data_IF_904105383483
#
_entry.id   IF_904105383483
#
_cell.length_a   1.000
_cell.length_b   1.000
_cell.length_c   1.000
_cell.angle_alpha   90.00
_cell.angle_beta   90.00
_cell.angle_gamma   90.00
#
_symmetry.space_group_name_H-M   'P 1'
#
loop_
_entity.id
_entity.type
_entity.pdbx_description
1 polymer ?
#
# COMPACT_ATOMS: atom_id res chain seq x y z
N UNK A 1 -3.97 9.88 16.69
CA UNK A 1 -3.94 9.35 17.94
C UNK A 1 -4.38 8.12 17.71
N UNK A 2 -3.77 7.12 17.19
CA UNK A 2 -4.50 5.72 17.36
C UNK A 2 -4.17 5.02 18.67
N UNK A 3 -3.26 5.38 19.42
CA UNK A 3 -2.87 5.13 20.75
C UNK A 3 -4.53 5.63 22.00
N UNK A 4 -5.41 6.36 20.91
CA UNK A 4 -6.31 6.66 22.20
C UNK A 4 -7.70 6.49 21.55
N UNK A 5 -8.31 5.37 22.22
CA UNK A 5 -9.69 4.45 21.89
C UNK A 5 -10.52 5.88 21.97
N UNK A 6 -11.47 6.11 20.74
CA UNK A 6 -12.94 7.23 20.89
C UNK A 6 -14.05 6.39 20.31
N UNK A 7 -15.16 6.78 21.07
CA UNK A 7 -16.28 6.41 20.89
C UNK A 7 -17.47 7.38 20.73
N UNK A 8 -18.21 7.17 19.32
CA UNK A 8 -19.10 8.00 19.07
C UNK A 8 -20.33 7.72 19.34
N UNK A 9 -21.40 8.75 19.84
CA UNK A 9 -22.36 7.64 20.04
C UNK A 9 -23.40 8.54 19.42
N UNK A 10 -24.33 8.27 18.70
CA UNK A 10 -25.67 9.01 18.58
C UNK A 10 -27.01 8.42 19.17
N UNK A 11 -28.15 9.14 19.13
CA UNK A 11 -28.81 8.69 20.03
C UNK A 11 -28.86 7.23 20.77
N UNK A 12 -28.12 7.45 20.87
CA UNK A 12 -27.85 6.15 21.70
C UNK A 12 -26.64 5.08 21.24
N UNK A 13 -27.14 5.25 19.96
CA UNK A 13 -26.45 4.02 19.07
C UNK A 13 -24.97 4.37 18.85
N UNK A 14 -23.53 3.60 18.54
CA UNK A 14 -22.31 4.10 17.98
C UNK A 14 -22.41 3.96 16.72
N UNK A 15 -21.65 5.27 16.85
CA UNK A 15 -22.07 5.41 15.22
C UNK A 15 -19.92 5.08 14.57
N UNK A 16 -19.24 5.00 16.07
CA UNK A 16 -17.83 5.29 15.77
C UNK A 16 -17.14 4.64 16.73
N UNK A 17 -16.30 3.43 16.61
CA UNK A 17 -15.53 3.00 17.68
C UNK A 17 -14.00 2.91 17.60
N UNK A 18 -13.06 3.57 17.81
CA UNK A 18 -11.39 3.00 17.38
C UNK A 18 -10.82 2.52 18.50
N UNK A 19 -10.14 1.70 18.29
CA UNK A 19 -9.77 0.56 19.35
C UNK A 19 -8.63 1.76 20.20
N UNK A 20 -8.04 2.42 19.78
CA UNK A 20 -7.16 3.23 20.66
C UNK A 20 -5.87 2.06 20.99
N UNK A 21 -5.17 0.76 19.90
CA UNK A 21 -4.12 -0.26 19.81
C UNK A 21 -2.85 0.78 19.69
N UNK A 22 -2.74 1.59 19.29
CA UNK A 22 -1.48 2.46 18.52
C UNK A 22 -1.16 2.19 17.30
N UNK A 23 -2.23 1.53 16.33
CA UNK A 23 -1.87 0.88 14.68
C UNK A 23 -2.69 2.20 14.43
N UNK A 24 -1.81 3.10 13.36
CA UNK A 24 -2.72 4.20 12.48
C UNK A 24 -3.78 3.42 11.48
N UNK A 25 -3.48 1.96 10.85
CA UNK A 25 -4.27 1.77 9.92
C UNK A 25 -5.60 0.78 10.80
N UNK A 26 -5.55 0.82 11.96
CA UNK A 26 -7.31 0.38 13.04
C UNK A 26 -7.71 1.61 13.03
N UNK A 27 -7.42 2.43 13.26
CA UNK A 27 -7.90 3.74 13.52
C UNK A 27 -8.84 4.44 12.37
N UNK A 28 -7.79 4.26 10.81
CA UNK A 28 -8.15 4.37 9.45
C UNK A 28 -9.35 3.46 9.27
N UNK A 29 -9.86 1.96 9.63
CA UNK A 29 -10.51 1.38 9.28
C UNK A 29 -11.75 1.58 9.97
N UNK A 30 -11.35 2.21 11.37
CA UNK A 30 -12.47 2.33 11.85
C UNK A 30 -13.24 3.95 11.52
N UNK A 31 -12.39 4.76 10.78
CA UNK A 31 -12.88 5.90 10.75
C UNK A 31 -13.10 6.33 9.62
N UNK A 32 -12.29 5.50 8.63
CA UNK A 32 -12.53 5.77 7.08
C UNK A 32 -13.29 4.10 6.03
N UNK A 33 -13.72 3.44 7.10
CA UNK A 33 -14.51 2.17 6.37
C UNK A 33 -13.33 1.20 6.11
N UNK A 34 -13.82 0.33 5.84
CA UNK A 34 -12.65 -0.88 5.34
C UNK A 34 -12.29 -1.15 4.13
N UNK A 35 -13.01 -1.09 3.48
CA UNK A 35 -12.79 -0.90 1.49
C UNK A 35 -11.44 -0.23 1.78
N UNK A 36 -11.42 1.68 2.20
CA UNK A 36 -10.18 2.22 2.09
C UNK A 36 -9.35 2.02 2.88
N UNK A 37 -9.09 1.19 3.75
CA UNK A 37 -7.98 0.75 4.62
C UNK A 37 -7.14 -0.76 3.84
N UNK A 38 -8.09 -1.56 3.72
CA UNK A 38 -7.84 -2.57 2.35
C UNK A 38 -6.92 -2.04 1.58
N UNK A 39 -7.30 -0.98 0.70
CA UNK A 39 -6.75 -0.86 -0.37
C UNK A 39 -5.83 0.17 -0.41
N UNK A 40 -5.17 0.54 0.98
CA UNK A 40 -3.52 1.45 1.51
C UNK A 40 -2.37 0.47 1.08
N UNK A 41 -1.56 1.19 1.39
CA UNK A 41 0.62 0.79 1.02
C UNK A 41 0.64 1.69 2.26
N UNK A 42 1.46 0.88 3.24
CA UNK A 42 2.61 1.43 4.01
C UNK A 42 3.26 2.92 3.43
N UNK A 43 3.65 3.89 3.42
CA UNK A 43 4.98 4.82 3.37
C UNK A 43 5.56 5.39 4.18
N UNK A 44 6.72 5.21 4.48
CA UNK A 44 7.86 5.83 5.15
C UNK A 44 9.15 6.15 4.09
N UNK A 45 9.17 7.70 4.80
CA UNK A 45 10.61 7.94 4.23
C UNK A 45 11.36 9.53 4.89
N UNK A 46 11.94 9.74 4.14
CA UNK A 46 12.88 11.26 4.35
C UNK A 46 14.03 11.57 3.43
N UNK A 47 13.50 13.62 3.86
CA UNK A 47 14.52 13.96 2.54
C UNK A 47 14.41 15.53 3.13
N UNK A 48 15.38 16.09 3.46
CA UNK A 48 15.77 17.76 3.59
C UNK A 48 15.12 17.73 4.87
N UNK A 49 15.34 16.99 5.83
CA UNK A 49 14.38 17.23 7.39
C UNK A 49 13.35 17.21 7.44
N UNK A 50 12.66 16.65 6.44
CA UNK A 50 10.91 16.45 6.50
C UNK A 50 11.37 14.74 6.65
N UNK A 51 10.10 14.30 7.57
CA UNK A 51 10.01 12.74 7.92
C UNK A 51 8.60 12.69 6.96
N UNK A 52 8.33 11.79 6.24
CA UNK A 52 6.80 11.39 5.89
C UNK A 52 6.35 10.26 5.87
N UNK A 53 5.41 9.63 6.84
CA UNK A 53 5.20 8.33 6.97
C UNK A 53 3.52 8.33 6.87
N UNK A 54 3.13 7.02 6.55
CA UNK A 54 1.42 6.74 6.33
C UNK A 54 1.05 5.90 5.48
N UNK A 55 0.10 5.96 4.94
CA UNK A 55 -0.36 5.56 3.98
C UNK A 55 -0.97 6.27 3.01
N UNK A 56 -0.86 5.56 1.80
CA UNK A 56 -1.74 5.92 0.36
C UNK A 56 -2.23 4.57 -0.56
N UNK A 57 -3.32 5.46 -1.07
CA UNK A 57 -3.95 4.44 -1.56
C UNK A 57 -3.66 3.68 -2.73
N UNK A 58 -3.46 2.43 -3.08
CA UNK A 58 -2.87 1.69 -4.32
C UNK A 58 -3.46 2.23 -5.42
N UNK A 59 -3.11 2.11 -6.47
CA UNK A 59 -3.83 2.81 -7.87
C UNK A 59 -4.94 2.54 -8.51
N UNK A 60 -4.93 1.51 -8.52
CA UNK A 60 -6.37 0.74 -8.90
C UNK A 60 -7.72 1.12 -7.57
N UNK A 61 -7.00 1.97 -6.36
CA UNK A 61 -7.98 2.14 -5.12
C UNK A 61 -8.64 3.91 -5.48
N UNK A 62 -8.61 4.16 -6.85
CA UNK A 62 -8.58 5.40 -6.91
C UNK A 62 -10.08 6.05 -6.49
N UNK A 63 -10.47 7.14 -5.95
CA UNK A 63 -11.38 7.93 -5.25
C UNK A 63 -12.15 8.91 -6.21
N UNK A 64 -13.47 9.03 -6.49
CA UNK A 64 -14.30 9.76 -7.54
C UNK A 64 -13.93 11.72 -6.52
N UNK A 65 -13.65 12.03 -5.08
CA UNK A 65 -13.35 12.93 -4.60
C UNK A 65 -11.76 12.89 -3.93
N UNK A 66 -11.29 14.09 -3.60
CA UNK A 66 -10.28 14.39 -2.57
C UNK A 66 -10.70 14.41 -1.26
N UNK A 67 -11.97 14.33 -0.86
CA UNK A 67 -12.64 13.95 0.47
C UNK A 67 -11.61 12.46 1.62
N UNK A 68 -11.32 12.00 0.92
CA UNK A 68 -10.30 10.46 1.19
C UNK A 68 -8.70 11.09 1.30
N UNK A 69 -7.97 12.46 1.38
CA UNK A 69 -6.61 13.28 1.57
C UNK A 69 -6.75 13.78 2.83
N UNK A 70 -6.14 13.18 4.03
CA UNK A 70 -5.78 13.73 5.59
C UNK A 70 -4.29 13.84 5.73
N UNK A 71 -3.86 14.91 5.81
CA UNK A 71 -1.99 15.30 6.32
C UNK A 71 -2.17 15.60 7.46
N UNK A 72 -1.01 15.81 8.07
CA UNK A 72 -0.91 15.61 9.48
C UNK A 72 0.43 16.47 9.49
N UNK A 73 0.84 17.64 9.87
CA UNK A 73 1.86 18.24 10.09
C UNK A 73 2.22 18.20 11.19
N UNK A 74 3.12 17.71 11.28
CA UNK A 74 3.52 17.91 12.75
C UNK A 74 2.85 17.41 14.08
N UNK A 75 1.78 16.56 13.83
CA UNK A 75 0.57 15.43 14.57
C UNK A 75 -0.57 16.29 14.27
N UNK A 76 -0.93 17.67 13.62
CA UNK A 76 -1.92 18.95 13.49
C UNK A 76 -2.78 18.51 11.63
N UNK A 77 -3.99 17.98 12.18
CA UNK A 77 -4.70 18.29 10.77
C UNK A 77 -4.53 19.43 9.85
N UNK A 78 -4.11 19.08 9.04
CA UNK A 78 -3.82 20.41 8.23
C UNK A 78 -4.70 19.95 6.61
N UNK A 79 -4.91 20.97 5.96
CA UNK A 79 -5.52 21.23 4.32
C UNK A 79 -4.19 21.95 3.59
N UNK A 80 -3.45 21.44 2.60
CA UNK A 80 -2.44 22.01 2.22
C UNK A 80 -2.55 21.23 0.91
N UNK A 81 -2.55 22.48 -0.35
CA UNK A 81 -2.73 22.39 -1.62
C UNK A 81 -1.37 21.72 -1.87
N UNK A 82 -0.25 22.15 -1.42
CA UNK A 82 1.04 21.84 -1.96
C UNK A 82 1.28 20.36 -1.53
N UNK A 83 0.65 20.00 -0.40
CA UNK A 83 0.49 18.15 -0.41
C UNK A 83 -0.33 17.56 -1.33
N UNK A 84 -1.29 18.17 -1.21
CA UNK A 84 -2.72 17.80 -2.65
C UNK A 84 -1.93 17.61 -3.92
N UNK A 85 -1.00 18.90 -4.04
CA UNK A 85 -0.13 18.66 -5.54
C UNK A 85 1.08 17.60 -5.50
N UNK A 86 1.75 17.54 -4.46
CA UNK A 86 2.34 16.60 -4.20
C UNK A 86 1.90 14.73 -4.32
N UNK A 87 1.12 15.07 -3.79
CA UNK A 87 0.35 13.21 -4.15
C UNK A 87 -0.21 13.07 -5.54
N UNK A 88 -0.61 14.02 -5.58
CA UNK A 88 -1.24 14.00 -7.27
C UNK A 88 -0.12 13.65 -8.14
N UNK A 89 0.77 14.49 -8.17
CA UNK A 89 2.01 14.55 -9.18
C UNK A 89 2.13 13.14 -9.14
N UNK A 90 2.88 12.83 -7.57
CA UNK A 90 2.94 11.21 -7.61
C UNK A 90 2.19 10.33 -8.23
N UNK A 91 1.14 10.27 -8.39
CA UNK A 91 0.12 9.51 -9.02
C UNK A 91 -0.25 9.72 -10.37
N UNK A 92 0.71 10.88 -11.34
CA UNK A 92 0.38 10.77 -12.61
C UNK A 92 0.36 9.70 -13.42
N UNK A 93 -0.51 9.29 -14.66
CA UNK A 93 -0.55 8.47 -15.03
C UNK A 93 -0.81 6.95 -14.70
N UNK A 94 -1.11 6.98 -13.36
CA UNK A 94 -1.19 5.41 -12.81
C UNK A 94 -2.78 5.30 -12.25
N UNK A 95 -3.49 6.78 -12.31
CA UNK A 95 -5.08 6.56 -11.65
C UNK A 95 -5.82 6.63 -12.98
N UNK A 96 -7.11 5.68 -13.33
CA UNK A 96 -8.39 6.62 -13.88
C UNK A 96 -8.27 7.81 -14.06
N UNK A 97 -8.78 8.23 -15.67
CA UNK A 97 -9.30 9.88 -15.34
C UNK A 97 -10.20 9.87 -14.33
N UNK A 98 -9.99 11.30 -13.75
CA UNK A 98 -11.43 11.65 -13.18
C UNK A 98 -11.26 10.90 -11.40
N UNK A 99 -10.10 10.40 -11.55
CA UNK A 99 -9.62 9.65 -9.83
C UNK A 99 -8.79 10.20 -9.14
N UNK A 100 -9.07 10.33 -7.82
CA UNK A 100 -8.15 10.99 -6.94
C UNK A 100 -7.15 10.14 -6.23
N UNK A 101 -6.21 10.04 -5.52
CA UNK A 101 -5.52 9.68 -4.55
C UNK A 101 -6.00 9.83 -3.04
N UNK A 102 -6.17 8.39 -2.46
CA UNK A 102 -6.82 8.55 -0.63
C UNK A 102 -5.62 8.44 -0.16
N UNK A 103 -5.01 9.13 0.91
CA UNK A 103 -4.27 9.49 1.53
C UNK A 103 -4.29 9.63 2.91
N UNK A 104 -3.76 9.18 4.02
CA UNK A 104 -3.48 9.71 5.79
C UNK A 104 -1.98 9.23 5.97
N UNK A 105 -1.51 10.91 5.88
CA UNK A 105 0.04 10.81 5.72
C UNK A 105 0.45 11.76 6.56
N UNK A 106 1.80 11.50 7.72
CA UNK A 106 2.07 12.42 8.85
C UNK A 106 3.62 12.92 8.11
N UNK A 107 3.27 14.21 8.08
CA UNK A 107 4.70 15.11 7.58
C UNK A 107 4.87 15.44 8.91
N UNK A 108 6.44 15.06 8.85
CA UNK A 108 7.14 15.69 10.29
C UNK A 108 8.26 16.49 10.07
N UNK A 109 8.67 17.94 10.37
CA UNK A 109 10.00 18.25 10.45
C UNK A 109 9.90 19.58 11.22
N UNK A 110 11.20 20.19 11.34
CA UNK A 110 11.12 21.00 12.40
C UNK A 110 10.40 22.25 12.79
N UNK A 111 9.85 22.68 13.93
CA UNK A 111 9.38 23.19 13.64
C UNK A 111 9.49 25.25 13.39
N UNK A 112 10.88 25.12 13.39
CA UNK A 112 11.34 26.98 12.69
C UNK A 112 11.12 26.43 10.91
N UNK A 113 10.44 25.32 10.64
CA UNK A 113 10.03 25.17 9.17
C UNK A 113 9.06 25.32 8.89
N UNK A 114 8.01 25.33 9.53
CA UNK A 114 6.61 25.94 9.13
C UNK A 114 5.87 26.59 10.61
N UNK A 115 5.27 27.36 9.35
CA UNK A 115 4.59 28.34 10.89
C UNK A 115 3.11 28.27 10.28
N UNK A 116 2.38 27.90 11.51
CA UNK A 116 0.89 27.28 11.76
C UNK A 116 0.08 28.47 12.31
N UNK A 117 0.51 29.45 12.45
CA UNK A 117 -0.03 31.03 12.69
C UNK A 117 -0.73 31.66 11.23
N UNK A 118 -1.23 31.36 10.95
CA UNK A 118 -1.29 31.26 9.38
C UNK A 118 -3.25 32.02 9.11
N UNK A 119 -4.23 31.12 10.00
CA UNK A 119 -5.07 31.05 9.96
C UNK A 119 -5.90 30.62 11.24
N UNK A 120 -6.98 31.23 11.82
CA UNK A 120 -7.95 31.60 12.89
C UNK A 120 -7.83 29.69 13.13
N UNK A 121 -8.27 28.98 12.54
CA UNK A 121 -8.56 27.36 13.05
C UNK A 121 -7.12 26.50 12.40
N UNK A 122 -6.28 27.57 11.97
CA UNK A 122 -5.18 26.58 12.27
C UNK A 122 -4.87 25.23 11.58
N UNK A 123 -5.90 25.29 10.38
CA UNK A 123 -5.72 23.75 9.11
C UNK A 123 -4.63 24.83 8.19
N UNK A 124 -4.28 25.59 8.07
CA UNK A 124 -4.12 25.95 7.28
C UNK A 124 -2.16 26.01 7.63
N UNK A 125 -1.34 25.75 7.06
CA UNK A 125 0.18 25.71 7.32
C UNK A 125 0.92 26.75 5.91
N UNK A 126 1.75 27.46 6.57
CA UNK A 126 2.98 28.03 5.46
C UNK A 126 4.37 27.22 5.55
N UNK A 127 4.85 26.26 4.86
CA UNK A 127 6.12 26.37 4.75
C UNK A 127 7.50 27.15 4.52
N UNK A 128 8.64 27.06 5.15
CA UNK A 128 9.88 27.95 4.68
C UNK A 128 10.38 27.08 3.22
N UNK A 129 10.12 26.19 2.82
CA UNK A 129 10.74 25.52 2.10
C UNK A 129 9.71 24.74 1.40
N UNK A 130 8.77 25.39 0.66
CA UNK A 130 7.73 24.17 0.14
C UNK A 130 8.31 23.34 -0.43
N UNK A 131 9.20 23.93 -1.52
CA UNK A 131 10.34 22.59 -2.76
C UNK A 131 10.55 21.16 -1.69
N UNK A 132 11.38 21.73 -0.21
CA UNK A 132 11.49 20.44 -0.05
C UNK A 132 10.53 19.67 0.81
N UNK A 133 9.02 20.03 1.34
CA UNK A 133 7.91 19.69 1.42
C UNK A 133 7.43 18.73 -0.01
N UNK A 134 7.22 19.27 -0.85
CA UNK A 134 7.12 18.85 -1.80
C UNK A 134 7.45 17.58 -2.34
N UNK A 135 9.12 17.88 -2.57
CA UNK A 135 9.83 16.43 -3.12
C UNK A 135 10.22 15.75 -2.02
N UNK A 136 9.80 15.85 -0.57
CA UNK A 136 9.81 14.38 0.28
C UNK A 136 8.27 13.53 0.27
N UNK A 137 7.44 14.38 0.06
CA UNK A 137 6.19 13.75 0.28
C UNK A 137 6.27 13.25 -1.42
N UNK A 138 6.47 13.38 -2.31
CA UNK A 138 6.55 13.17 -4.19
C UNK A 138 7.48 11.93 -4.32
N UNK A 139 8.74 12.18 -3.67
CA UNK A 139 9.54 10.81 -4.11
C UNK A 139 9.21 9.68 -2.91
N UNK A 140 8.93 10.05 -1.33
CA UNK A 140 8.35 8.84 -0.62
C UNK A 140 7.44 7.82 -0.96
N UNK A 141 6.07 8.98 -1.85
CA UNK A 141 4.87 7.80 -2.68
C UNK A 141 5.53 7.26 -3.54
N UNK A 142 5.83 8.32 -4.51
CA UNK A 142 6.97 7.49 -5.90
C UNK A 142 7.53 6.14 -5.65
N UNK A 143 8.45 6.02 -4.60
CA UNK A 143 9.29 4.76 -4.53
C UNK A 143 8.25 4.01 -3.80
N UNK A 144 7.14 4.30 -3.44
CA UNK A 144 6.41 2.73 -2.67
C UNK A 144 5.54 2.68 -3.74
N UNK A 145 4.91 3.34 -4.63
CA UNK A 145 4.24 3.05 -5.52
C UNK A 145 5.32 2.38 -6.47
N UNK A 146 6.27 2.07 -6.75
CA UNK A 146 7.57 1.95 -7.78
C UNK A 146 7.63 0.21 -6.79
N UNK A 147 7.91 0.63 -5.75
CA UNK A 147 7.95 -0.79 -5.10
C UNK A 147 6.98 -1.99 -4.97
N UNK A 148 5.53 -1.53 -4.79
CA UNK A 148 4.32 -2.43 -5.08
C UNK A 148 4.39 -2.99 -6.60
N UNK A 149 5.18 -2.43 -7.72
CA UNK A 149 4.88 -2.12 -9.00
C UNK A 149 6.06 -3.37 -9.06
N UNK A 150 7.49 -3.69 -8.50
CA UNK A 150 8.59 -4.78 -8.52
C UNK A 150 7.67 -5.81 -8.32
N UNK A 151 8.17 -6.90 -9.29
CA UNK A 151 7.49 -8.48 -9.13
C UNK A 151 7.80 -8.85 -7.86
N UNK A 152 6.98 -8.98 -6.77
CA UNK A 152 7.42 -9.36 -5.22
C UNK A 152 8.13 -11.17 -5.94
N UNK A 153 9.64 -10.89 -5.22
CA UNK A 153 10.12 -12.15 -5.04
C UNK A 153 9.71 -13.16 -4.54
N UNK A 154 9.24 -14.27 -4.75
CA UNK A 154 8.51 -15.28 -4.08
C UNK A 154 9.42 -15.50 -3.28
N UNK A 155 8.91 -15.39 -1.33
CA UNK A 155 9.70 -15.76 -0.49
C UNK A 155 10.22 -17.35 -0.37
N UNK A 156 9.48 -17.95 -1.33
CA UNK A 156 9.97 -19.45 -1.55
C UNK A 156 10.08 -19.67 -3.09
N UNK A 157 11.00 -18.93 -3.07
CA UNK A 157 11.59 -19.33 -4.86
C UNK A 157 12.34 -21.11 -4.66
N UNK A 158 11.66 -21.84 -5.07
CA UNK A 158 12.21 -23.12 -4.71
C UNK A 158 13.87 -23.16 -5.52
N UNK A 159 15.19 -23.37 -4.73
CA UNK A 159 16.82 -23.37 -5.03
C UNK A 159 16.75 -23.64 -6.42
N UNK A 160 15.77 -24.19 -7.39
CA UNK A 160 15.93 -24.81 -8.79
C UNK A 160 16.52 -23.70 -9.53
N UNK A 161 16.52 -22.14 -9.48
CA UNK A 161 16.66 -20.78 -9.94
C UNK A 161 18.17 -20.13 -9.00
N UNK A 162 18.39 -20.93 -8.77
CA UNK A 162 20.10 -20.36 -8.02
C UNK A 162 21.19 -20.21 -9.60
N UNK A 163 21.51 -19.06 -10.28
CA UNK A 163 22.62 -19.07 -10.95
C UNK A 163 23.91 -19.78 -10.82
N UNK A 164 24.01 -21.09 -11.06
CA UNK A 164 25.18 -22.23 -11.23
C UNK A 164 26.10 -21.18 -11.83
N UNK A 165 26.80 -21.80 -11.17
CA UNK A 165 28.17 -20.56 -11.99
C UNK A 165 28.71 -21.78 -12.87
N UNK A 166 29.82 -21.50 -14.00
CA UNK A 166 30.42 -22.14 -14.93
C UNK A 166 30.90 -23.61 -14.12
N UNK A 167 31.57 -23.35 -13.34
CA UNK A 167 32.38 -24.43 -12.90
C UNK A 167 31.24 -25.29 -11.79
N UNK A 168 30.44 -25.17 -11.14
CA UNK A 168 29.20 -26.06 -10.85
C UNK A 168 28.20 -26.85 -12.00
N UNK A 169 28.53 -26.16 -12.71
CA UNK A 169 27.71 -26.92 -14.09
C UNK A 169 28.24 -27.96 -14.81
N UNK A 170 29.97 -27.65 -14.27
CA UNK A 170 31.12 -28.85 -15.17
C UNK A 170 30.62 -29.95 -13.99
N UNK A 171 31.46 -30.06 -12.91
CA UNK A 171 31.14 -30.79 -12.02
C UNK A 171 29.81 -31.67 -11.94
N UNK A 172 28.66 -30.81 -12.58
CA UNK A 172 27.50 -31.75 -12.08
C UNK A 172 27.10 -32.69 -13.75
N UNK A 173 27.99 -32.02 -14.21
CA UNK A 173 28.01 -32.77 -15.84
C UNK A 173 28.89 -33.61 -15.71
N UNK A 174 29.87 -33.75 -14.66
CA UNK A 174 30.48 -35.40 -14.80
C UNK A 174 30.46 -36.27 -13.58
N UNK A 175 29.17 -36.07 -13.28
CA UNK A 175 28.80 -36.75 -12.43
C UNK A 175 28.21 -38.42 -12.89
N UNK A 176 28.49 -39.30 -12.53
CA UNK A 176 27.66 -40.80 -13.51
C UNK A 176 26.17 -40.09 -13.16
N UNK A 177 25.10 -40.37 -14.42
CA UNK A 177 23.97 -40.52 -14.39
C UNK A 177 23.42 -41.94 -13.19
N UNK A 178 22.89 -41.72 -12.34
CA UNK A 178 21.89 -42.54 -11.02
C UNK A 178 21.00 -43.22 -12.30
N UNK A 179 20.23 -44.21 -12.26
CA UNK A 179 19.55 -44.88 -13.27
C UNK A 179 18.02 -44.67 -12.89
N UNK A 180 17.24 -44.06 -13.77
CA UNK A 180 16.05 -43.57 -13.39
C UNK A 180 15.63 -44.54 -13.58
N UNK A 181 14.57 -44.99 -12.32
CA UNK A 181 13.56 -45.73 -12.26
C UNK A 181 12.52 -45.52 -13.22
N UNK A 182 11.56 -46.90 -14.12
CA UNK A 182 10.61 -45.92 -15.04
C UNK A 182 8.97 -45.62 -14.54
N UNK A 183 8.97 -44.61 -15.15
CA UNK A 183 7.91 -44.14 -14.57
C UNK A 183 6.16 -44.96 -14.91
N UNK A 184 5.99 -45.81 -14.07
CA UNK A 184 4.42 -46.63 -14.30
C UNK A 184 3.80 -45.76 -15.15
N UNK A 185 2.95 -46.40 -16.32
CA UNK A 185 2.22 -45.80 -17.37
C UNK A 185 0.63 -45.50 -16.63
N UNK A 186 0.28 -44.20 -15.95
CA UNK A 186 -1.42 -44.39 -15.68
C UNK A 186 -2.20 -43.86 -17.12
N UNK A 187 -2.67 -45.02 -17.88
CA UNK A 187 -3.66 -45.09 -18.50
C UNK A 187 -4.73 -44.83 -17.54
N UNK A 188 -6.00 -44.16 -18.12
CA UNK A 188 -7.19 -44.07 -17.45
C UNK A 188 -8.14 -45.08 -18.57
N UNK A 189 -8.80 -45.74 -17.20
CA UNK A 189 -9.58 -46.74 -17.84
C UNK A 189 -11.07 -46.36 -18.15
N UNK A 190 -11.65 -46.49 -19.63
CA UNK A 190 -12.39 -46.19 -20.40
C UNK A 190 -13.91 -46.72 -19.54
N UNK A 191 -15.27 -45.51 -19.65
CA UNK A 191 -16.15 -45.96 -19.11
C UNK A 191 -16.91 -46.38 -20.01
N UNK A 192 -17.04 -47.71 -19.73
CA UNK A 192 -18.92 -48.02 -20.27
C UNK A 192 -19.85 -47.45 -20.55
N UNK A 193 -20.63 -47.92 -21.86
CA UNK A 193 -21.57 -46.59 -22.67
C UNK A 193 -23.40 -47.06 -21.64
N UNK A 194 -23.59 -46.10 -20.93
CA UNK A 194 -25.37 -46.37 -20.11
C UNK A 194 -26.42 -46.60 -21.11
N UNK A 195 -27.00 -47.56 -21.09
CA UNK A 195 -28.59 -47.88 -21.82
C UNK A 195 -29.13 -47.05 -21.53
N UNK A 196 -29.81 -46.50 -22.77
CA UNK A 196 -31.54 -45.98 -23.17
C UNK A 196 -32.26 -46.81 -22.35
N UNK A 197 -32.75 -46.20 -21.53
CA UNK A 197 -33.97 -46.57 -21.11
C UNK A 197 -35.45 -45.97 -21.65
N UNK A 198 -36.41 -46.20 -22.50
CA UNK A 198 -37.51 -45.95 -22.99
C UNK A 198 -38.72 -46.53 -22.31
N UNK A 199 -39.33 -45.48 -21.78
CA UNK A 199 -40.65 -46.06 -21.21
C UNK A 199 -41.85 -44.95 -20.85
N UNK A 200 -42.73 -44.86 -22.02
CA UNK A 200 -44.25 -44.53 -22.53
C UNK A 200 -44.71 -43.78 -21.96
#
# INVERSE_FOLDING_TARGET
HPDVSFKLLRDGQEVLHTPGDGQLLSAIYAAMGRDFALGLLPISGSGSDVKVEGFVTKPLNGHGSRGKQVFFVNGRFVKSQLLTAALEEAYKNQLLKGRFPGCVLHVTLPADRVDVNVHPAKTVVKFVSDKAVFDAVYYTILDALNAEKAPKKPDNAPEFFRKMTAQEFKEKAAAPAEEKKPLGSFLPKSAAPATKNVIR
#
